data_IF_140544206569
#
_entry.id   IF_140544206569
#
_cell.length_a   1.000
_cell.length_b   1.000
_cell.length_c   1.000
_cell.angle_alpha   90.00
_cell.angle_beta   90.00
_cell.angle_gamma   90.00
#
_symmetry.space_group_name_H-M   'P 1'
#
loop_
_entity.id
_entity.type
_entity.pdbx_description
1 polymer ?
#
# COMPACT_ATOMS: atom_id res chain seq x y z
N UNK A 1 1.94 18.74 -8.60
CA UNK A 1 1.77 18.31 -7.48
C UNK A 1 3.01 16.89 -7.61
N UNK A 2 3.75 16.64 -6.55
CA UNK A 2 4.39 15.33 -7.18
C UNK A 2 3.71 14.15 -6.24
N UNK A 3 4.36 13.03 -6.50
CA UNK A 3 4.00 11.82 -6.28
C UNK A 3 4.21 11.39 -4.71
N UNK A 4 4.98 12.55 -4.48
CA UNK A 4 5.68 12.32 -2.86
C UNK A 4 4.85 12.82 -1.82
N UNK A 5 3.91 14.05 -2.93
CA UNK A 5 3.00 14.39 -1.85
C UNK A 5 2.00 13.76 -1.80
N UNK A 6 1.55 13.36 -2.98
CA UNK A 6 0.26 12.47 -3.07
C UNK A 6 -0.02 11.18 -2.17
N UNK A 7 1.40 10.80 -2.30
CA UNK A 7 1.23 9.54 -0.84
C UNK A 7 1.09 10.06 0.40
N UNK A 8 2.06 11.50 0.76
CA UNK A 8 1.94 11.95 2.21
C UNK A 8 0.88 12.17 2.62
N UNK A 9 0.23 12.78 1.61
CA UNK A 9 -1.18 13.51 1.91
C UNK A 9 -2.41 13.07 1.89
N UNK A 10 -2.22 11.99 0.52
CA UNK A 10 -3.64 11.98 0.27
C UNK A 10 -3.74 10.07 0.53
N UNK A 11 -2.57 9.30 0.02
CA UNK A 11 -2.75 7.98 -0.41
C UNK A 11 -2.56 7.09 0.67
N UNK A 12 -1.29 7.27 1.77
CA UNK A 12 -1.02 6.89 3.01
C UNK A 12 -1.92 7.40 3.92
N UNK A 13 -2.53 8.26 4.57
CA UNK A 13 -3.52 8.55 5.18
C UNK A 13 -4.95 7.96 5.05
N UNK A 14 -5.26 7.82 3.94
CA UNK A 14 -6.70 6.82 3.19
C UNK A 14 -6.27 5.23 3.74
N UNK A 15 -5.35 5.16 3.32
CA UNK A 15 -5.01 3.86 3.25
C UNK A 15 -5.32 3.58 5.08
N UNK A 16 -4.47 4.24 5.68
CA UNK A 16 -4.57 3.67 6.93
C UNK A 16 -5.97 3.85 7.56
N UNK A 17 -6.58 5.11 7.53
CA UNK A 17 -7.73 5.05 7.78
C UNK A 17 -8.61 4.13 7.74
N UNK A 18 -8.82 3.80 5.74
CA UNK A 18 -9.48 2.58 5.77
C UNK A 18 -9.00 1.30 6.40
N UNK A 19 -7.78 0.85 6.25
CA UNK A 19 -7.50 -0.67 6.81
C UNK A 19 -7.69 -0.56 8.13
N UNK A 20 -7.31 0.67 9.51
CA UNK A 20 -7.65 0.26 10.40
C UNK A 20 -8.97 0.52 11.24
N UNK A 21 -10.13 1.06 10.18
CA UNK A 21 -11.20 1.30 10.59
C UNK A 21 -12.18 0.01 10.50
N UNK A 22 -11.60 -0.74 9.03
CA UNK A 22 -12.30 -2.00 8.35
C UNK A 22 -12.30 -3.41 9.07
N UNK A 23 -10.74 -3.65 9.59
CA UNK A 23 -10.29 -4.43 9.80
C UNK A 23 -10.41 -4.76 11.65
N UNK A 24 -10.94 -6.14 11.60
CA UNK A 24 -11.53 -6.53 12.90
C UNK A 24 -10.34 -6.96 14.26
N UNK A 25 -8.85 -6.84 13.35
CA UNK A 25 -7.52 -7.33 13.82
C UNK A 25 -7.12 -6.12 14.50
N UNK A 26 -7.20 -4.83 14.33
CA UNK A 26 -6.73 -3.56 14.91
C UNK A 26 -4.98 -3.84 14.61
N UNK A 27 -4.58 -3.67 13.01
CA UNK A 27 -3.99 -3.65 12.83
C UNK A 27 -2.95 -2.07 12.79
N UNK A 28 -1.59 -2.31 13.28
CA UNK A 28 -0.73 -0.83 13.24
C UNK A 28 0.07 -0.77 11.82
N UNK A 29 -0.80 0.41 11.00
CA UNK A 29 -0.09 0.78 9.63
C UNK A 29 0.33 2.17 9.41
N UNK A 30 1.97 1.86 9.45
CA UNK A 30 3.02 3.20 9.53
C UNK A 30 3.82 2.82 8.08
N UNK A 31 4.53 3.52 7.86
CA UNK A 31 5.82 3.87 7.02
C UNK A 31 7.20 3.25 7.26
N UNK A 32 7.20 3.06 8.54
CA UNK A 32 8.42 2.63 9.15
C UNK A 32 8.23 1.33 10.12
N UNK A 33 9.24 0.23 9.56
CA UNK A 33 9.56 -0.70 10.38
C UNK A 33 10.57 -0.11 11.51
N UNK A 34 9.83 -0.28 12.67
CA UNK A 34 10.80 -0.38 14.00
C UNK A 34 10.56 -1.74 14.67
N UNK A 35 12.59 -1.78 14.98
CA UNK A 35 11.99 -3.27 15.67
C UNK A 35 11.72 -3.81 17.22
N UNK A 36 11.43 -2.41 17.83
CA UNK A 36 10.68 -1.96 18.89
C UNK A 36 9.30 -2.03 19.39
N UNK A 37 8.57 -2.17 17.78
CA UNK A 37 7.04 -2.01 17.71
C UNK A 37 6.44 -3.80 17.16
N UNK A 38 7.05 -4.15 18.11
CA UNK A 38 6.23 -6.16 18.04
C UNK A 38 4.85 -6.16 18.53
N UNK A 39 4.06 -5.14 17.86
CA UNK A 39 3.11 -4.99 17.70
C UNK A 39 2.67 -5.54 16.26
N UNK A 40 1.51 -6.81 16.35
CA UNK A 40 0.76 -7.83 14.93
C UNK A 40 -0.61 -7.55 15.21
N UNK A 41 -1.34 -7.58 14.08
CA UNK A 41 -0.49 -7.71 12.71
C UNK A 41 0.17 -5.76 12.68
N UNK A 42 0.99 -5.99 11.51
CA UNK A 42 1.97 -4.54 11.25
C UNK A 42 1.69 -4.36 9.87
N UNK A 43 1.01 -3.33 9.10
CA UNK A 43 0.93 -3.21 7.83
C UNK A 43 2.39 -1.94 7.77
N UNK A 44 3.30 -2.08 6.75
CA UNK A 44 4.19 -1.54 6.35
C UNK A 44 4.39 -0.44 4.68
N UNK A 45 4.21 0.55 4.66
CA UNK A 45 3.41 1.14 3.62
C UNK A 45 4.98 1.86 3.06
N UNK A 46 5.94 1.64 2.32
CA UNK A 46 6.75 2.49 1.78
C UNK A 46 6.31 3.02 -0.06
N UNK A 47 6.47 4.21 -0.39
CA UNK A 47 6.97 4.45 -1.48
C UNK A 47 8.64 4.46 -2.39
N UNK A 48 8.59 3.20 -2.90
CA UNK A 48 9.53 2.95 -3.17
C UNK A 48 10.42 3.16 -4.70
N UNK A 49 9.62 4.22 -5.04
CA UNK A 49 9.45 4.53 -6.71
C UNK A 49 8.90 5.84 -6.76
N UNK A 50 9.62 6.97 -7.19
CA UNK A 50 8.86 8.40 -7.72
C UNK A 50 10.43 8.59 -8.42
N UNK A 51 9.77 8.73 -10.16
CA UNK A 51 10.56 9.35 -11.15
C UNK A 51 9.63 10.08 -12.10
N UNK A 52 9.87 11.48 -12.24
CA UNK A 52 9.41 11.98 -13.58
C UNK A 52 9.52 11.29 -14.86
N UNK A 53 9.15 10.71 -15.76
CA UNK A 53 9.48 10.04 -16.85
C UNK A 53 9.96 11.02 -18.28
N UNK A 54 8.65 12.19 -18.02
CA UNK A 54 9.33 12.97 -19.69
C UNK A 54 7.61 13.97 -18.96
N UNK A 55 8.19 15.01 -19.92
CA UNK A 55 7.05 16.18 -20.16
C UNK A 55 6.32 16.05 -21.63
N UNK A 56 5.56 16.67 -21.39
CA UNK A 56 4.62 15.97 -23.04
C UNK A 56 4.99 17.90 -23.27
N UNK A 57 5.09 18.04 -24.88
CA UNK A 57 5.49 19.29 -25.18
C UNK A 57 4.16 20.14 -25.63
N UNK A 58 3.45 19.11 -25.14
CA UNK A 58 1.98 19.87 -25.77
C UNK A 58 1.07 20.70 -24.97
N UNK A 59 0.99 21.18 -23.69
CA UNK A 59 0.49 21.08 -22.69
C UNK A 59 0.87 20.96 -21.33
N UNK A 60 2.69 20.91 -21.30
CA UNK A 60 3.12 21.34 -19.60
C UNK A 60 2.39 19.55 -18.99
N UNK A 61 2.11 18.49 -19.52
CA UNK A 61 1.88 17.63 -19.20
C UNK A 61 2.71 16.80 -18.19
N UNK A 62 3.23 16.39 -17.26
CA UNK A 62 3.74 15.63 -16.67
C UNK A 62 3.36 14.09 -15.98
N UNK A 63 4.14 13.30 -16.27
CA UNK A 63 3.81 11.83 -15.73
C UNK A 63 4.46 11.19 -15.16
N UNK A 64 4.38 10.40 -13.79
CA UNK A 64 5.81 10.10 -12.73
C UNK A 64 4.71 9.20 -12.44
N UNK A 65 5.82 7.90 -13.47
CA UNK A 65 5.75 6.72 -12.37
C UNK A 65 6.05 6.05 -11.05
N UNK A 66 5.05 5.75 -10.46
CA UNK A 66 5.42 5.57 -8.80
C UNK A 66 5.04 3.71 -8.64
N UNK A 67 5.81 3.49 -7.53
CA UNK A 67 5.81 2.07 -7.01
C UNK A 67 5.68 2.31 -5.33
N UNK A 68 4.41 1.52 -4.91
CA UNK A 68 4.24 1.58 -3.26
C UNK A 68 3.93 0.38 -3.09
N UNK A 69 5.24 -0.41 -2.08
CA UNK A 69 5.69 -2.01 -1.57
C UNK A 69 4.70 -1.74 -0.55
N UNK A 70 4.36 -2.54 -0.25
CA UNK A 70 2.96 -2.96 1.47
C UNK A 70 3.46 -4.13 2.01
N UNK A 71 4.33 -4.36 2.60
CA UNK A 71 4.50 -5.57 3.77
C UNK A 71 3.27 -5.52 5.01
N UNK A 72 2.56 -6.82 4.75
CA UNK A 72 1.27 -7.16 5.93
C UNK A 72 2.29 -8.53 7.07
N UNK A 73 2.52 -8.21 8.10
CA UNK A 73 2.76 -8.90 8.90
C UNK A 73 2.00 -9.70 10.05
N UNK A 74 2.31 -10.53 10.31
CA UNK A 74 1.08 -11.44 11.72
C UNK A 74 1.48 -12.31 12.61
N UNK A 75 1.59 -13.02 13.45
CA UNK A 75 1.79 -13.72 13.98
C UNK A 75 -0.07 -13.90 14.13
N UNK A 76 0.30 -15.83 14.52
CA UNK A 76 -1.19 -16.05 15.88
C UNK A 76 -1.42 -15.30 16.57
N UNK A 77 -2.89 -14.96 17.19
CA UNK A 77 -3.17 -14.45 17.59
C UNK A 77 -4.73 -14.85 18.36
N UNK A 78 -4.87 -14.51 19.74
CA UNK A 78 -6.30 -14.89 20.48
C UNK A 78 -7.12 -13.90 20.99
N UNK A 79 -8.15 -13.56 19.87
CA UNK A 79 -9.01 -12.67 20.18
C UNK A 79 -10.26 -12.98 20.81
N UNK A 80 -10.94 -12.70 21.89
CA UNK A 80 -12.19 -13.21 22.70
C UNK A 80 -12.11 -14.62 22.98
N UNK A 81 -10.91 -15.25 23.49
CA UNK A 81 -10.83 -16.97 23.88
C UNK A 81 -10.41 -17.82 22.90
N UNK A 82 -10.50 -16.82 21.31
CA UNK A 82 -10.23 -17.84 20.32
C UNK A 82 -8.93 -17.68 19.44
N UNK A 83 -8.63 -18.80 19.21
CA UNK A 83 -7.44 -18.51 18.40
C UNK A 83 -7.54 -17.93 16.94
N UNK A 84 -7.03 -16.84 16.45
CA UNK A 84 -7.29 -16.86 15.04
C UNK A 84 -5.84 -16.87 14.68
N UNK A 85 -5.76 -17.63 12.85
CA UNK A 85 -4.49 -17.98 12.39
C UNK A 85 -3.98 -16.78 11.73
N UNK A 86 -2.63 -16.61 11.69
CA UNK A 86 -1.66 -15.77 11.05
C UNK A 86 -1.86 -15.61 9.64
N UNK A 87 -2.29 -16.56 9.13
CA UNK A 87 -3.25 -16.77 7.93
C UNK A 87 -4.18 -15.73 7.39
N UNK A 88 -5.46 -15.97 8.45
CA UNK A 88 -6.58 -15.70 8.09
C UNK A 88 -6.01 -13.91 8.35
N UNK A 89 -5.38 -13.67 9.33
CA UNK A 89 -5.35 -12.31 9.31
C UNK A 89 -4.58 -11.36 8.35
N UNK A 90 -3.24 -11.94 7.87
CA UNK A 90 -3.15 -11.38 6.72
C UNK A 90 -3.61 -11.07 5.73
N UNK A 91 -4.16 -12.40 4.86
CA UNK A 91 -5.18 -12.42 4.38
C UNK A 91 -6.27 -11.32 3.97
N UNK A 92 -6.90 -11.14 4.92
CA UNK A 92 -7.95 -10.13 5.27
C UNK A 92 -7.52 -9.05 5.25
N UNK A 93 -6.33 -8.28 5.97
CA UNK A 93 -5.62 -7.40 5.64
C UNK A 93 -5.51 -7.46 3.93
N UNK A 94 -4.51 -8.00 3.76
CA UNK A 94 -4.35 -7.97 2.19
C UNK A 94 -5.31 -7.58 1.17
N UNK A 95 -6.65 -8.35 1.60
CA UNK A 95 -7.94 -7.87 0.44
C UNK A 95 -8.82 -6.53 0.88
N UNK A 96 -8.40 -6.14 1.97
CA UNK A 96 -8.60 -4.49 2.59
C UNK A 96 -8.11 -3.59 1.62
N UNK A 97 -6.31 -3.98 1.64
CA UNK A 97 -5.39 -3.13 0.70
C UNK A 97 -5.92 -2.93 -0.66
N UNK A 98 -5.96 -4.37 -1.44
CA UNK A 98 -6.60 -3.79 -2.92
C UNK A 98 -7.98 -3.55 -2.97
N UNK A 99 -9.05 -4.08 -1.82
CA UNK A 99 -10.02 -3.21 -2.11
C UNK A 99 -10.07 -1.62 -1.99
N UNK A 100 -8.43 -1.10 -1.44
CA UNK A 100 -8.83 0.52 -0.95
C UNK A 100 -8.29 0.76 -2.61
N UNK A 101 -7.49 0.26 -3.14
CA UNK A 101 -6.60 0.83 -4.40
C UNK A 101 -7.43 0.20 -5.59
N UNK A 102 -8.61 -0.43 -5.31
CA UNK A 102 -8.97 -0.77 -6.56
C UNK A 102 -10.57 0.45 -6.67
N UNK A 103 -10.38 0.96 -5.54
CA UNK A 103 -11.66 1.42 -5.50
C UNK A 103 -11.33 2.79 -5.37
N UNK A 104 -10.06 2.93 -5.05
CA UNK A 104 -9.65 5.01 -4.88
C UNK A 104 -8.32 5.14 -6.08
N UNK A 105 -7.81 3.85 -6.61
CA UNK A 105 -7.19 4.18 -7.71
C UNK A 105 -7.26 3.73 -8.67
N UNK A 106 -6.85 3.65 -9.65
CA UNK A 106 -6.87 3.13 -11.30
C UNK A 106 -5.11 2.87 -11.02
N UNK A 107 -4.61 1.33 -10.55
CA UNK A 107 -3.25 0.80 -10.25
C UNK A 107 -3.06 -0.65 -10.80
N UNK A 108 -1.96 -0.45 -11.25
CA UNK A 108 -1.52 -2.22 -11.26
C UNK A 108 -1.32 -2.56 -9.84
N UNK A 109 -1.82 -3.95 -9.87
CA UNK A 109 -1.62 -4.26 -8.08
C UNK A 109 -1.27 -5.62 -8.57
N UNK A 110 0.27 -6.35 -7.63
CA UNK A 110 0.72 -7.54 -7.68
C UNK A 110 0.65 -7.76 -6.31
N UNK A 111 0.24 -8.84 -6.24
CA UNK A 111 0.22 -9.76 -4.52
C UNK A 111 1.17 -10.93 -4.50
N UNK A 112 2.04 -11.25 -3.27
CA UNK A 112 2.70 -12.37 -3.19
C UNK A 112 2.42 -12.94 -1.68
N UNK A 113 1.62 -13.94 -1.65
CA UNK A 113 1.44 -14.65 -0.10
C UNK A 113 2.18 -15.20 0.10
N UNK A 114 2.83 -15.17 1.79
CA UNK A 114 3.54 -16.45 2.96
C UNK A 114 4.41 -16.06 1.88
N UNK A 115 5.22 -14.80 1.94
CA UNK A 115 7.06 -14.95 1.75
C UNK A 115 7.45 -15.02 2.72
N UNK A 116 8.57 -15.54 2.38
CA UNK A 116 9.56 -16.31 3.35
C UNK A 116 10.00 -14.99 4.46
N UNK A 117 10.05 -15.19 5.60
CA UNK A 117 10.68 -14.58 7.16
C UNK A 117 11.68 -15.14 7.97
N UNK A 118 12.65 -14.61 8.27
CA UNK A 118 13.26 -14.88 9.48
C UNK A 118 12.71 -15.76 10.65
N UNK A 119 11.74 -15.57 10.76
CA UNK A 119 10.95 -15.94 11.71
C UNK A 119 9.68 -16.26 11.33
N UNK A 120 9.97 -17.47 11.24
CA UNK A 120 8.87 -18.90 11.04
C UNK A 120 7.20 -18.16 11.62
N UNK A 121 7.20 -18.06 12.84
CA UNK A 121 6.30 -17.59 13.52
C UNK A 121 5.44 -16.47 13.08
N UNK A 122 5.71 -15.47 11.92
CA UNK A 122 5.32 -14.54 11.47
C UNK A 122 5.48 -14.44 10.23
N UNK A 123 4.22 -14.71 9.65
CA UNK A 123 3.85 -14.80 8.09
C UNK A 123 3.75 -13.49 7.18
N UNK A 124 4.35 -13.46 6.34
CA UNK A 124 3.96 -11.83 5.47
C UNK A 124 3.60 -12.00 4.31
N UNK A 125 2.90 -11.00 3.62
CA UNK A 125 2.48 -10.83 2.70
C UNK A 125 2.78 -9.67 2.01
N UNK A 126 3.09 -9.68 0.55
CA UNK A 126 3.71 -8.59 -0.18
C UNK A 126 2.96 -7.89 -1.30
N UNK A 127 2.53 -7.01 -1.19
CA UNK A 127 1.54 -6.08 -2.36
C UNK A 127 2.06 -5.24 -3.11
N UNK A 128 2.37 -4.98 -4.10
CA UNK A 128 2.97 -4.48 -5.01
C UNK A 128 2.09 -3.76 -5.82
N UNK A 129 2.01 -2.04 -5.37
CA UNK A 129 1.04 -0.98 -6.44
C UNK A 129 1.88 -0.41 -6.99
N UNK A 130 1.35 -0.33 -8.57
CA UNK A 130 2.64 0.72 -9.33
C UNK A 130 1.14 1.79 -10.39
N UNK A 131 1.63 2.42 -10.37
CA UNK A 131 0.71 3.60 -11.31
C UNK A 131 1.53 4.40 -12.35
N UNK A 132 0.96 5.42 -12.60
CA UNK A 132 1.59 6.70 -13.43
C UNK A 132 0.88 7.88 -12.65
N UNK A 133 1.41 8.69 -11.98
CA UNK A 133 0.25 10.16 -11.86
C UNK A 133 0.68 10.58 -12.77
N UNK A 134 -0.47 11.39 -13.70
CA UNK A 134 -0.77 12.78 -14.79
C UNK A 134 -0.92 13.26 -14.46
N UNK A 135 -0.22 14.91 -14.05
CA UNK A 135 -0.16 16.34 -14.00
C UNK A 135 -0.55 17.25 -15.09
N UNK A 136 -2.11 17.40 -15.76
CA UNK A 136 -1.58 18.93 -16.32
C UNK A 136 -1.04 20.32 -15.73
N UNK A 137 -0.21 20.88 -16.50
CA UNK A 137 -0.17 22.14 -15.96
C UNK A 137 -1.44 23.25 -15.74
N UNK A 138 -1.37 23.70 -14.44
CA UNK A 138 -2.44 24.54 -13.98
C UNK A 138 -3.52 23.86 -14.34
N UNK A 139 -4.22 22.22 -14.03
CA UNK A 139 -5.30 21.83 -13.54
C UNK A 139 -5.48 21.20 -12.29
N UNK A 140 -6.30 20.99 -11.38
CA UNK A 140 -6.14 20.58 -10.14
C UNK A 140 -6.30 19.24 -10.32
N UNK A 141 -6.90 18.39 -11.31
CA UNK A 141 -7.39 17.28 -11.35
C UNK A 141 -6.31 16.28 -11.73
N UNK A 142 -5.76 15.78 -10.79
CA UNK A 142 -4.76 14.31 -10.44
C UNK A 142 -5.32 13.53 -11.69
N UNK A 143 -4.65 12.38 -12.49
CA UNK A 143 -5.16 11.24 -12.96
C UNK A 143 -4.02 9.80 -13.17
N UNK A 144 -4.46 8.76 -12.46
CA UNK A 144 -3.82 7.53 -12.21
C UNK A 144 -3.82 6.45 -13.12
N UNK A 145 -3.01 6.34 -13.35
CA UNK A 145 -3.18 5.21 -14.70
C UNK A 145 -2.28 3.94 -14.47
N UNK A 146 -2.53 2.81 -14.54
CA UNK A 146 -2.13 1.44 -14.26
C UNK A 146 -0.88 1.96 -15.23
N UNK A 147 0.32 0.90 -14.74
CA UNK A 147 1.77 0.76 -14.47
C UNK A 147 1.75 -0.31 -15.89
N UNK A 148 0.48 -1.18 -16.18
CA UNK A 148 0.84 -2.29 -17.15
C UNK A 148 1.27 -1.87 -18.22
N UNK A 149 1.90 -2.62 -19.18
CA UNK A 149 2.01 -2.55 -20.85
C UNK A 149 2.98 -1.84 -20.98
N UNK A 150 4.15 -1.63 -20.61
CA UNK A 150 5.36 -1.32 -21.22
C UNK A 150 5.98 -2.44 -21.95
#
# INVERSE_FOLDING_TARGET
>A
MRVNDLYKNKIFPELKNYVETNSIYSPLVTKIYTEQSKVFPIVIVELTREREIFTTLTYGEKRYPFRIDINVYSNDKTIDNTKVSKIVITDEISDLIETYFNDSCKVSISRQDDIANIDGNIRRNFIRVEGILDTKLGEDDIIIYPASNY
#
